data_IF_426128701622
#
_entry.id   IF_426128701622
#
_cell.length_a   1.000
_cell.length_b   1.000
_cell.length_c   1.000
_cell.angle_alpha   90.00
_cell.angle_beta   90.00
_cell.angle_gamma   90.00
#
_symmetry.space_group_name_H-M   'P 1'
#
loop_
_entity.id
_entity.type
_entity.pdbx_description
1 polymer ?
#
# COMPACT_ATOMS: atom_id res chain seq x y z
N UNK A 1 -10.24 1.01 -3.85
CA UNK A 1 -10.19 0.61 -5.14
C UNK A 1 -11.17 1.64 -5.92
N UNK A 2 -12.44 1.88 -5.10
CA UNK A 2 -13.65 2.82 -5.74
C UNK A 2 -12.43 3.98 -6.02
N UNK A 3 -12.71 4.61 -4.60
CA UNK A 3 -11.82 5.98 -5.47
C UNK A 3 -10.65 5.94 -6.21
N UNK A 4 -9.78 4.68 -6.27
CA UNK A 4 -8.53 4.55 -7.12
C UNK A 4 -9.49 4.49 -8.60
N UNK A 5 -10.51 4.05 -9.00
CA UNK A 5 -11.04 3.82 -10.10
C UNK A 5 -11.47 5.21 -10.24
N UNK A 6 -11.87 6.42 -9.57
CA UNK A 6 -12.66 7.10 -10.26
C UNK A 6 -11.55 8.60 -10.49
N UNK A 7 -10.27 7.96 -9.18
CA UNK A 7 -9.32 9.17 -10.00
C UNK A 7 -8.38 8.78 -11.30
N UNK A 8 -8.60 7.43 -11.55
CA UNK A 8 -7.38 6.68 -12.61
C UNK A 8 -8.69 7.07 -14.04
N UNK A 9 -9.55 6.96 -14.49
CA UNK A 9 -10.89 7.61 -15.08
C UNK A 9 -10.66 8.80 -15.37
N UNK A 10 -10.54 9.85 -13.84
CA UNK A 10 -10.53 11.15 -14.29
C UNK A 10 -9.44 12.41 -15.01
N UNK A 11 -8.12 10.74 -14.36
CA UNK A 11 -6.79 12.10 -14.15
C UNK A 11 -5.78 11.03 -15.44
N UNK A 12 -6.31 9.79 -15.74
CA UNK A 12 -5.47 8.59 -15.87
C UNK A 12 -4.08 8.82 -14.94
N UNK A 13 -3.95 9.48 -14.00
CA UNK A 13 -2.84 8.63 -12.94
C UNK A 13 -3.50 7.38 -12.16
N UNK A 14 -2.69 6.83 -11.80
CA UNK A 14 -2.51 5.18 -10.82
C UNK A 14 -3.14 5.96 -9.23
N UNK A 15 -3.84 5.21 -8.95
CA UNK A 15 -4.03 5.40 -7.29
C UNK A 15 -2.80 4.92 -6.03
N UNK A 16 -1.65 3.97 -6.41
CA UNK A 16 -0.20 3.43 -6.16
C UNK A 16 0.49 3.01 -6.87
N UNK A 17 1.73 2.46 -6.47
CA UNK A 17 2.42 1.42 -6.96
C UNK A 17 2.47 0.31 -6.31
N UNK A 18 2.49 -0.59 -6.99
CA UNK A 18 2.36 -2.03 -6.68
C UNK A 18 3.89 -2.62 -6.86
N UNK A 19 4.27 -3.45 -6.17
CA UNK A 19 5.85 -4.52 -6.35
C UNK A 19 5.29 -5.65 -6.09
N UNK A 20 5.20 -6.55 -7.27
CA UNK A 20 4.98 -8.22 -6.98
C UNK A 20 5.72 -9.21 -6.05
N UNK A 21 7.24 -8.27 -6.69
CA UNK A 21 8.51 -9.04 -6.07
C UNK A 21 8.46 -8.99 -4.60
N UNK A 22 7.46 -7.57 -4.08
CA UNK A 22 7.84 -6.83 -2.14
C UNK A 22 6.61 -7.63 -1.77
N UNK A 23 6.33 -7.92 -0.41
CA UNK A 23 5.22 -8.29 0.51
C UNK A 23 5.04 -7.37 1.22
N UNK A 24 5.85 -5.96 1.37
CA UNK A 24 5.62 -4.90 2.53
C UNK A 24 3.96 -4.02 2.31
N UNK A 25 3.34 -4.26 1.06
CA UNK A 25 2.24 -4.16 1.16
C UNK A 25 1.34 -4.99 2.13
N UNK A 26 1.10 -6.03 2.25
CA UNK A 26 0.70 -7.29 2.54
C UNK A 26 1.22 -7.15 3.58
N UNK A 27 2.54 -6.97 4.40
CA UNK A 27 2.84 -6.99 5.97
C UNK A 27 1.99 -5.60 6.60
N UNK A 28 2.19 -4.61 5.95
CA UNK A 28 1.27 -3.57 6.32
C UNK A 28 -0.67 -3.66 6.56
N UNK A 29 -0.85 -4.28 5.36
CA UNK A 29 -2.25 -4.70 5.85
C UNK A 29 -2.46 -5.71 7.09
N UNK A 30 -1.85 -6.86 7.46
CA UNK A 30 -1.35 -7.44 8.38
C UNK A 30 -1.67 -6.96 9.62
N UNK A 31 -0.56 -6.26 9.86
CA UNK A 31 0.14 -4.87 10.91
C UNK A 31 -1.22 -4.10 11.35
N UNK A 32 -1.95 -3.80 10.13
CA UNK A 32 -3.18 -2.73 10.62
C UNK A 32 -4.30 -3.85 11.25
N UNK A 33 -4.62 -5.23 10.92
CA UNK A 33 -5.58 -5.89 11.72
C UNK A 33 -4.71 -7.01 13.12
N UNK A 34 -3.39 -6.38 13.01
CA UNK A 34 -2.76 -6.78 14.23
C UNK A 34 -2.66 -8.44 14.44
N UNK A 35 -2.04 -8.89 12.92
CA UNK A 35 -1.48 -10.01 12.58
C UNK A 35 -0.52 -9.92 12.09
N UNK A 36 0.03 -11.36 12.35
CA UNK A 36 1.65 -11.60 12.14
C UNK A 36 1.97 -12.94 11.22
N UNK A 37 2.81 -13.16 11.20
CA UNK A 37 3.29 -14.84 10.24
C UNK A 37 3.51 -15.88 10.92
N UNK A 38 3.79 -15.22 12.77
CA UNK A 38 3.88 -16.11 13.64
C UNK A 38 2.84 -15.25 14.65
N UNK A 39 2.42 -16.34 15.57
CA UNK A 39 2.07 -16.11 16.96
C UNK A 39 3.00 -15.34 17.66
N UNK A 40 2.81 -15.56 19.18
CA UNK A 40 3.45 -15.07 20.20
C UNK A 40 4.66 -16.08 20.78
N UNK A 41 4.30 -17.73 20.22
CA UNK A 41 5.42 -17.94 20.72
C UNK A 41 6.35 -18.58 19.08
N UNK A 42 6.17 -17.86 19.06
CA UNK A 42 7.02 -18.20 17.25
C UNK A 42 6.18 -19.35 16.38
N UNK A 43 4.92 -19.63 16.80
CA UNK A 43 4.64 -20.82 15.89
C UNK A 43 3.99 -19.98 14.66
N UNK A 44 4.48 -20.72 13.36
CA UNK A 44 3.95 -20.42 12.28
C UNK A 44 2.34 -20.51 12.05
N UNK A 45 1.59 -19.44 11.69
CA UNK A 45 0.33 -19.30 11.91
C UNK A 45 -0.58 -19.39 9.68
N UNK A 46 0.32 -19.49 8.97
CA UNK A 46 0.04 -18.95 7.12
C UNK A 46 -1.58 -19.68 7.10
N UNK A 47 -1.81 -21.12 7.43
CA UNK A 47 -2.66 -21.89 6.95
C UNK A 47 -4.12 -21.38 7.14
N UNK A 48 -3.91 -20.90 8.93
CA UNK A 48 -5.52 -20.64 9.24
C UNK A 48 -5.41 -18.80 9.35
N UNK A 49 -4.58 -17.88 8.75
CA UNK A 49 -4.63 -16.81 9.34
C UNK A 49 -5.45 -15.92 8.38
N UNK A 50 -6.44 -15.54 9.02
CA UNK A 50 -7.31 -14.66 8.12
C UNK A 50 -7.09 -13.16 7.50
N UNK A 51 -6.73 -12.84 8.72
CA UNK A 51 -5.72 -11.57 8.11
C UNK A 51 -5.18 -11.71 7.24
N UNK A 52 -4.14 -12.40 6.99
CA UNK A 52 -3.08 -12.84 5.70
C UNK A 52 -4.19 -13.11 4.41
N UNK A 53 -5.27 -14.01 4.69
CA UNK A 53 -6.05 -14.04 3.77
C UNK A 53 -6.71 -12.78 2.54
N UNK A 54 -7.14 -12.15 4.08
CA UNK A 54 -8.15 -11.07 4.10
C UNK A 54 -6.88 -9.78 2.87
N UNK A 55 -5.58 -10.19 3.64
CA UNK A 55 -4.83 -9.03 2.53
C UNK A 55 -4.16 -9.46 1.15
N UNK A 56 -4.50 -10.75 1.31
CA UNK A 56 -3.97 -11.47 0.23
C UNK A 56 -5.35 -11.30 -0.90
N UNK A 57 -6.16 -11.22 -0.56
CA UNK A 57 -7.18 -10.79 -1.09
C UNK A 57 -7.52 -9.29 -1.84
N UNK A 58 -6.83 -8.74 -0.75
CA UNK A 58 -7.16 -7.15 -0.94
C UNK A 58 -6.19 -6.66 -2.77
N UNK A 59 -4.75 -7.44 -1.76
CA UNK A 59 -3.74 -7.23 -2.95
C UNK A 59 -3.97 -7.89 -4.46
N UNK A 60 -4.60 -9.36 -4.20
CA UNK A 60 -5.12 -9.49 -5.93
C UNK A 60 -5.71 -8.92 -6.40
N UNK A 61 -6.86 -8.03 -5.21
CA UNK A 61 -7.83 -7.02 -6.32
C UNK A 61 -7.53 -5.42 -6.62
N UNK A 62 -6.41 -5.20 -6.14
CA UNK A 62 -5.85 -4.26 -6.21
C UNK A 62 -4.79 -4.11 -7.71
N UNK A 63 -4.22 -5.09 -7.60
CA UNK A 63 -3.46 -5.94 -9.06
C UNK A 63 -4.37 -5.85 -10.30
N UNK A 64 -5.42 -6.45 -10.25
CA UNK A 64 -6.71 -6.76 -11.05
C UNK A 64 -7.40 -5.63 -11.90
N UNK A 65 -7.56 -4.63 -10.31
CA UNK A 65 -8.16 -3.32 -10.89
C UNK A 65 -7.81 -2.66 -11.95
N UNK A 66 -6.68 -2.35 -12.40
CA UNK A 66 -5.64 -1.95 -13.03
C UNK A 66 -5.23 -0.24 -12.52
N UNK A 67 -5.68 -0.34 -11.31
CA UNK A 67 -5.18 1.24 -10.80
C UNK A 67 -4.26 1.31 -10.24
N UNK A 68 -3.58 0.23 -10.08
CA UNK A 68 -1.75 0.62 -9.93
C UNK A 68 -1.01 0.66 -10.95
N UNK A 69 0.31 1.16 -10.49
CA UNK A 69 1.45 1.25 -11.62
C UNK A 69 2.27 0.02 -10.97
N UNK A 70 2.83 -1.22 -11.96
CA UNK A 70 3.71 -2.14 -11.52
C UNK A 70 5.28 -1.54 -11.32
N UNK A 71 5.87 -1.84 -10.41
CA UNK A 71 7.47 -1.46 -10.59
C UNK A 71 7.91 -2.34 -9.43
N UNK A 72 8.96 -2.53 -9.67
CA UNK A 72 10.29 -4.19 -9.55
C UNK A 72 10.94 -3.31 -8.56
N UNK A 73 12.11 -2.06 -8.86
CA UNK A 73 12.45 -1.41 -7.40
C UNK A 73 12.16 -0.31 -6.67
N UNK A 74 13.13 -0.07 -6.19
CA UNK A 74 13.37 0.93 -5.29
C UNK A 74 13.42 2.63 -6.22
N UNK A 75 14.24 2.55 -7.33
CA UNK A 75 14.13 3.82 -8.70
C UNK A 75 12.72 3.78 -8.82
N UNK A 76 12.41 2.68 -9.40
CA UNK A 76 10.96 2.49 -10.43
C UNK A 76 10.05 3.24 -9.36
N UNK A 77 9.96 2.42 -7.92
CA UNK A 77 9.23 3.26 -6.45
C UNK A 77 9.04 4.81 -6.48
N UNK A 78 10.12 5.45 -6.31
CA UNK A 78 10.56 6.79 -6.04
C UNK A 78 10.23 7.37 -7.31
N UNK A 79 10.80 7.03 -8.51
CA UNK A 79 10.41 7.65 -9.99
C UNK A 79 8.53 7.65 -9.72
N UNK A 80 8.01 6.76 -10.03
CA UNK A 80 6.57 7.26 -10.31
C UNK A 80 5.82 8.05 -9.53
N UNK A 81 6.12 8.25 -7.75
CA UNK A 81 5.35 9.20 -7.23
C UNK A 81 6.04 10.74 -7.66
N UNK A 82 7.60 10.84 -7.93
CA UNK A 82 8.03 12.05 -8.62
C UNK A 82 7.87 12.29 -9.98
N UNK A 83 6.90 11.98 -10.62
CA UNK A 83 6.81 11.91 -11.66
C UNK A 83 5.02 12.13 -11.76
N UNK A 84 4.48 12.09 -10.98
CA UNK A 84 3.30 12.15 -10.78
C UNK A 84 2.49 10.60 -11.48
N UNK A 85 2.92 10.41 -11.33
CA UNK A 85 2.10 8.96 -12.18
C UNK A 85 1.48 8.28 -10.93
N UNK A 86 1.56 8.31 -9.76
CA UNK A 86 0.83 7.37 -9.00
C UNK A 86 0.16 8.78 -7.89
N UNK A 87 -0.59 8.92 -7.44
CA UNK A 87 -1.68 9.69 -6.50
C UNK A 87 -1.39 9.59 -5.38
N UNK A 88 -0.53 8.61 -4.90
CA UNK A 88 -0.41 8.10 -3.57
C UNK A 88 0.51 7.14 -3.39
N UNK A 89 1.34 7.30 -2.14
CA UNK A 89 2.56 6.34 -1.87
C UNK A 89 2.01 5.78 -0.18
N UNK A 90 1.58 4.68 -0.47
CA UNK A 90 1.35 3.44 0.85
C UNK A 90 2.98 3.26 1.59
N UNK A 91 3.55 3.61 2.52
CA UNK A 91 4.23 3.19 2.69
C UNK A 91 4.66 4.11 4.16
N UNK A 92 5.79 3.56 4.68
CA UNK A 92 6.06 4.05 5.93
C UNK A 92 7.10 5.73 6.29
N UNK A 93 6.67 6.03 6.83
CA UNK A 93 7.13 8.02 6.85
C UNK A 93 8.50 8.35 6.57
N UNK A 94 9.53 7.68 6.46
CA UNK A 94 10.73 7.87 6.18
C UNK A 94 10.97 7.69 4.60
N UNK A 95 9.67 7.72 4.00
CA UNK A 95 9.52 8.34 2.75
C UNK A 95 9.68 9.46 1.94
N UNK A 96 9.42 10.47 3.46
CA UNK A 96 9.05 12.13 3.24
C UNK A 96 10.22 12.91 2.34
N UNK A 97 11.49 12.42 2.79
CA UNK A 97 12.49 12.97 2.12
C UNK A 97 12.24 12.46 0.38
N UNK A 98 12.37 11.30 -0.08
CA UNK A 98 12.19 11.53 -1.42
C UNK A 98 10.97 11.79 -2.03
N UNK A 99 9.74 12.30 -1.68
CA UNK A 99 8.75 13.19 -2.05
C UNK A 99 9.21 14.44 -2.36
N UNK A 100 9.77 14.81 -1.26
CA UNK A 100 10.33 16.46 -0.85
C UNK A 100 11.50 16.32 -2.32
N UNK A 101 11.84 15.55 -3.06
CA UNK A 101 13.48 16.00 -3.64
C UNK A 101 11.96 16.23 -5.56
N UNK A 102 10.63 16.05 -5.29
CA UNK A 102 10.10 16.62 -6.36
C UNK A 102 9.73 18.06 -5.92
N UNK A 103 10.47 18.92 -6.61
CA UNK A 103 10.25 20.65 -6.17
C UNK A 103 8.92 20.85 -6.43
N UNK A 104 8.62 20.58 -8.00
CA UNK A 104 7.67 20.86 -8.61
C UNK A 104 6.13 20.23 -7.98
N UNK A 105 6.34 19.21 -7.08
CA UNK A 105 5.21 19.03 -6.13
C UNK A 105 4.63 19.78 -5.04
N UNK A 106 5.72 20.70 -4.37
CA UNK A 106 5.27 21.52 -2.93
C UNK A 106 4.23 22.23 -2.58
N UNK A 107 3.90 21.62 -1.93
CA UNK A 107 2.75 22.39 -1.44
C UNK A 107 0.95 21.05 -1.89
N UNK A 108 1.49 20.60 -2.47
CA UNK A 108 0.65 18.95 -2.79
C UNK A 108 0.03 18.24 -2.31
N UNK A 109 1.14 17.33 -1.43
CA UNK A 109 1.27 16.69 -0.84
C UNK A 109 0.52 16.75 0.81
N UNK A 110 -0.72 15.99 1.02
CA UNK A 110 -1.30 15.81 2.19
C UNK A 110 -0.72 14.18 3.07
N UNK A 111 -0.78 14.04 4.12
CA UNK A 111 -1.08 12.77 4.80
C UNK A 111 -1.98 12.38 5.24
N UNK A 112 -2.11 11.20 4.90
CA UNK A 112 -3.63 10.52 5.21
C UNK A 112 -2.65 9.27 6.35
N UNK A 113 -4.08 8.83 7.48
CA UNK A 113 -3.87 7.16 8.28
C UNK A 113 -3.78 6.20 7.20
N UNK A 114 -3.30 5.21 7.35
CA UNK A 114 -3.59 3.86 6.90
C UNK A 114 -4.64 3.54 6.71
N UNK A 115 -4.85 3.14 5.44
CA UNK A 115 -6.45 2.31 5.09
C UNK A 115 -6.77 1.15 5.38
N UNK A 116 -8.04 0.71 5.85
CA UNK A 116 -8.53 -0.37 6.58
C UNK A 116 -8.98 -1.34 5.60
N UNK A 117 -8.30 -2.80 5.86
CA UNK A 117 -9.08 -3.98 4.78
C UNK A 117 -10.43 -3.95 5.01
N UNK A 118 -11.56 -3.46 4.44
CA UNK A 118 -12.85 -3.48 4.26
C UNK A 118 -13.47 -4.37 4.70
N UNK A 119 -13.18 -5.22 4.51
CA UNK A 119 -13.88 -7.39 4.72
C UNK A 119 -12.93 -7.60 5.98
N UNK A 120 -12.03 -6.46 6.64
CA UNK A 120 -11.34 -7.35 8.14
C UNK A 120 -11.55 -6.22 9.26
N UNK A 121 -12.89 -6.42 10.54
CA UNK A 121 -13.03 -5.91 11.37
C UNK A 121 -12.20 -5.45 12.19
N UNK A 122 -10.94 -6.20 12.33
CA UNK A 122 -9.82 -5.98 12.85
C UNK A 122 -8.53 -5.04 12.62
N UNK A 123 -8.84 -4.65 11.32
CA UNK A 123 -8.08 -4.01 10.93
C UNK A 123 -8.31 -2.39 10.92
N UNK A 124 -7.14 -1.61 11.63
CA UNK A 124 -7.08 -0.28 11.98
C UNK A 124 -6.32 0.86 10.95
N UNK A 125 -6.98 1.99 10.91
CA UNK A 125 -6.12 3.24 10.25
C UNK A 125 -4.81 3.34 10.68
N UNK A 126 -3.89 2.18 11.06
CA UNK A 126 -2.49 2.23 11.49
C UNK A 126 -1.61 0.84 11.18
N UNK A 127 -0.60 1.25 11.05
CA UNK A 127 -0.13 0.23 10.86
C UNK A 127 1.70 -0.09 10.99
N UNK A 128 2.95 -0.34 10.65
CA UNK A 128 3.84 -0.89 10.34
C UNK A 128 4.63 -1.76 9.30
N UNK A 129 5.60 -1.28 8.90
CA UNK A 129 5.86 -2.29 7.41
C UNK A 129 6.76 -3.35 7.98
N UNK A 130 6.94 -3.27 9.10
CA UNK A 130 7.64 -4.12 9.96
C UNK A 130 9.26 -3.76 10.12
#
# INVERSE_FOLDING_TARGET
IEIGKAVKEKTGVAMCTLDPSDIGQIRMMLQSAGAWYTDENGKVTIADNQALKDALKTYKDLTESGITKQVANWDQFVGAFNKGEVASVVTGCWIAPSIKKAEDQSGKWAIAPFPKMGANSKSVNASSLG
#
